data_IF_379297381183
#
_entry.id   IF_379297381183
#
_cell.length_a   1.000
_cell.length_b   1.000
_cell.length_c   1.000
_cell.angle_alpha   90.00
_cell.angle_beta   90.00
_cell.angle_gamma   90.00
#
_symmetry.space_group_name_H-M   'P 1'
#
loop_
_entity.id
_entity.type
_entity.pdbx_description
1 polymer ?
#
# COMPACT_ATOMS: atom_id res chain seq x y z
N UNK A 1 -16.67 10.24 16.60
CA UNK A 1 -15.60 10.49 16.90
C UNK A 1 -15.34 10.02 18.48
N UNK A 2 -15.95 10.75 19.08
CA UNK A 2 -15.76 10.81 20.93
C UNK A 2 -16.48 9.55 21.81
N UNK A 3 -17.47 9.04 20.37
CA UNK A 3 -18.27 7.66 21.35
C UNK A 3 -17.66 6.52 21.46
N UNK A 4 -17.48 6.15 22.69
CA UNK A 4 -17.13 5.13 23.16
C UNK A 4 -17.40 3.55 22.74
N UNK A 5 -19.12 3.83 22.17
CA UNK A 5 -19.22 2.45 21.27
C UNK A 5 -18.67 2.41 20.15
N UNK A 6 -18.40 3.30 19.25
CA UNK A 6 -17.59 3.65 18.59
C UNK A 6 -16.30 3.41 17.64
N UNK A 7 -15.51 1.82 17.67
CA UNK A 7 -14.34 1.39 17.76
C UNK A 7 -13.53 1.64 16.59
N UNK A 8 -14.17 1.53 15.36
CA UNK A 8 -13.67 2.09 14.08
C UNK A 8 -14.20 2.89 13.26
N UNK A 9 -13.62 3.59 12.23
CA UNK A 9 -14.03 4.60 11.66
C UNK A 9 -13.56 4.66 10.41
N UNK A 10 -14.11 4.13 9.22
CA UNK A 10 -14.04 4.31 7.79
C UNK A 10 -14.20 5.72 6.74
N UNK A 11 -13.13 6.37 6.41
CA UNK A 11 -13.82 7.73 5.54
C UNK A 11 -13.68 7.48 4.19
N UNK A 12 -14.72 7.57 3.60
CA UNK A 12 -14.59 7.41 1.90
C UNK A 12 -13.86 8.19 1.51
N UNK A 13 -13.24 8.35 0.47
CA UNK A 13 -12.70 9.86 -0.11
C UNK A 13 -12.55 9.25 -1.61
N UNK A 14 -12.32 10.47 -2.72
CA UNK A 14 -12.41 12.06 -1.77
C UNK A 14 -13.76 12.72 -1.28
N UNK A 15 -13.82 13.27 -0.50
CA UNK A 15 -15.02 13.50 0.15
C UNK A 15 -15.58 14.56 -1.17
N UNK A 16 -16.50 15.44 -1.02
CA UNK A 16 -17.69 16.53 -1.76
C UNK A 16 -16.85 17.81 -1.62
N UNK A 17 -16.15 18.37 -2.89
CA UNK A 17 -15.83 19.35 -2.52
C UNK A 17 -16.12 20.65 -1.81
N UNK A 18 -16.86 20.81 -1.35
CA UNK A 18 -17.80 21.84 -0.47
C UNK A 18 -17.10 21.27 1.24
N UNK A 19 -16.47 19.99 1.54
CA UNK A 19 -15.89 19.96 2.52
C UNK A 19 -14.61 20.17 2.58
N UNK A 20 -13.92 20.33 3.96
CA UNK A 20 -12.70 20.22 3.92
C UNK A 20 -12.09 18.98 4.43
N UNK A 21 -11.51 18.23 3.60
CA UNK A 21 -11.31 16.80 4.01
C UNK A 21 -9.91 16.65 4.91
N UNK A 22 -9.14 17.86 4.61
CA UNK A 22 -7.78 17.73 5.66
C UNK A 22 -7.95 17.83 7.12
N UNK A 23 -9.60 19.25 7.24
CA UNK A 23 -9.82 19.18 8.46
C UNK A 23 -10.70 17.86 9.28
N UNK A 24 -11.58 17.10 8.31
CA UNK A 24 -12.56 15.90 8.64
C UNK A 24 -11.54 14.90 9.42
N UNK A 25 -10.58 14.58 8.45
CA UNK A 25 -8.86 13.07 9.07
C UNK A 25 -8.63 13.97 9.84
N UNK A 26 -8.02 15.29 10.31
CA UNK A 26 -7.28 15.80 11.59
C UNK A 26 -8.59 15.38 12.96
N UNK A 27 -10.05 15.53 12.09
CA UNK A 27 -10.51 15.25 13.98
C UNK A 27 -10.87 13.59 14.38
N UNK A 28 -10.52 12.58 12.92
CA UNK A 28 -10.66 11.80 13.35
C UNK A 28 -9.18 11.16 14.86
N UNK A 29 -9.50 10.60 15.36
CA UNK A 29 -8.36 10.20 16.33
C UNK A 29 -7.57 8.48 15.68
N UNK A 30 -6.67 8.65 15.76
CA UNK A 30 -5.66 7.39 15.32
C UNK A 30 -6.16 6.05 15.42
N UNK A 31 -6.84 6.07 16.70
CA UNK A 31 -6.91 4.64 17.51
C UNK A 31 -8.20 4.29 16.68
N UNK A 32 -9.31 4.57 16.53
CA UNK A 32 -10.19 4.51 15.41
C UNK A 32 -10.04 4.83 13.63
N UNK A 33 -9.50 5.14 13.29
CA UNK A 33 -8.59 5.60 11.92
C UNK A 33 -8.40 3.92 11.65
N UNK A 34 -9.18 3.34 11.26
CA UNK A 34 -8.94 1.91 10.62
C UNK A 34 -8.61 1.59 9.00
N UNK A 35 -8.29 2.67 8.27
CA UNK A 35 -8.12 2.80 7.21
C UNK A 35 -6.67 3.32 7.03
N UNK A 36 -6.01 3.81 8.05
CA UNK A 36 -4.89 4.75 8.15
C UNK A 36 -4.74 6.21 7.36
N UNK A 37 -5.46 6.70 7.42
CA UNK A 37 -5.66 8.10 6.89
C UNK A 37 -5.00 9.24 7.27
N UNK A 38 -5.29 9.04 8.75
CA UNK A 38 -4.86 10.26 9.58
C UNK A 38 -3.18 10.53 9.97
N UNK A 39 -2.89 12.11 9.90
CA UNK A 39 -1.79 12.34 9.89
C UNK A 39 -1.18 11.21 11.33
N UNK A 40 -1.50 11.13 12.52
CA UNK A 40 -1.36 10.42 13.52
C UNK A 40 -0.71 9.08 13.00
N UNK A 41 -1.88 8.35 12.23
CA UNK A 41 -1.87 7.02 11.33
C UNK A 41 -0.48 7.00 10.98
N UNK A 42 -0.04 8.16 9.63
CA UNK A 42 0.95 7.79 9.01
C UNK A 42 2.49 8.03 10.31
N UNK A 43 2.60 9.13 10.95
CA UNK A 43 3.18 9.45 11.61
C UNK A 43 3.67 7.94 12.70
N UNK A 44 2.76 7.20 12.94
CA UNK A 44 3.57 5.83 13.37
C UNK A 44 3.96 4.63 12.80
N UNK A 45 3.34 4.75 11.33
CA UNK A 45 4.00 4.24 10.04
C UNK A 45 5.51 4.32 9.75
N UNK A 46 5.43 5.75 9.86
CA UNK A 46 6.85 6.37 10.12
C UNK A 46 7.71 6.08 11.19
N UNK A 47 7.26 6.29 12.51
CA UNK A 47 8.37 5.86 13.70
C UNK A 47 8.51 4.16 13.89
N UNK A 48 7.41 3.35 13.61
CA UNK A 48 7.51 2.14 13.91
C UNK A 48 6.80 1.50 15.12
N UNK A 49 6.06 2.78 15.99
CA UNK A 49 5.54 2.61 17.17
C UNK A 49 4.17 1.94 17.49
N UNK A 50 3.56 1.30 16.45
CA UNK A 50 2.07 0.98 16.49
C UNK A 50 1.06 1.44 16.86
N UNK A 51 0.89 2.94 17.24
CA UNK A 51 -0.04 3.98 17.87
C UNK A 51 -1.36 4.00 16.76
N UNK A 52 -1.22 3.31 15.86
CA UNK A 52 -2.25 3.48 14.60
C UNK A 52 -2.77 2.55 13.90
N UNK A 53 -2.90 2.77 12.70
CA UNK A 53 -3.05 1.62 11.91
C UNK A 53 -2.71 1.82 10.54
N UNK A 54 -1.48 1.39 10.00
CA UNK A 54 -1.41 1.33 8.84
C UNK A 54 -2.13 1.32 7.83
N UNK A 55 -2.41 2.57 6.40
CA UNK A 55 -2.91 2.08 5.18
C UNK A 55 -3.22 0.72 4.75
N UNK A 56 -4.78 0.45 4.76
CA UNK A 56 -4.81 -0.88 4.42
C UNK A 56 -4.69 -1.76 3.55
N UNK A 57 -4.61 -0.76 1.77
CA UNK A 57 -3.57 -1.05 0.54
C UNK A 57 -2.11 -0.86 1.13
N UNK A 58 -1.40 -0.33 1.41
CA UNK A 58 0.15 -0.76 2.08
C UNK A 58 0.15 -1.86 2.85
N UNK A 59 -0.18 -1.99 3.91
CA UNK A 59 -0.27 -3.27 4.67
C UNK A 59 -0.51 -4.70 3.78
N UNK A 60 -1.59 -4.32 2.83
CA UNK A 60 -2.35 -5.96 2.17
C UNK A 60 -1.14 -5.92 0.92
N UNK A 61 -0.13 -4.92 0.90
CA UNK A 61 0.97 -5.52 -0.06
C UNK A 61 2.10 -6.47 1.06
N UNK A 62 2.35 -5.79 2.35
CA UNK A 62 3.30 -6.90 3.40
C UNK A 62 2.55 -7.94 3.63
N UNK A 63 1.74 -8.38 3.77
CA UNK A 63 0.68 -9.39 4.09
C UNK A 63 0.55 -10.42 2.60
N UNK A 64 0.18 -9.56 1.85
CA UNK A 64 0.78 -10.79 0.37
C UNK A 64 2.34 -11.26 0.18
N UNK A 65 3.75 -10.27 0.88
CA UNK A 65 4.80 -11.05 0.96
C UNK A 65 4.77 -11.90 2.28
N UNK A 66 4.03 -11.84 3.32
CA UNK A 66 4.68 -13.05 4.06
C UNK A 66 3.97 -14.53 4.29
N UNK A 67 2.58 -14.20 3.47
CA UNK A 67 1.66 -15.62 2.79
C UNK A 67 2.27 -16.32 1.97
N UNK A 68 3.20 -15.34 0.86
CA UNK A 68 3.79 -16.21 -0.13
C UNK A 68 5.80 -16.00 0.25
N UNK A 69 5.78 -15.93 1.70
CA UNK A 69 7.53 -16.07 2.15
C UNK A 69 8.33 -15.13 1.88
N UNK A 70 8.13 -14.12 1.02
CA UNK A 70 9.14 -12.93 0.88
C UNK A 70 9.41 -12.63 1.89
N UNK A 71 10.85 -12.80 2.44
CA UNK A 71 11.33 -11.63 3.48
C UNK A 71 11.94 -10.51 2.66
N UNK A 72 11.78 -9.70 3.00
CA UNK A 72 12.29 -8.28 2.86
C UNK A 72 13.87 -7.99 3.43
N UNK A 73 14.13 -8.28 4.63
CA UNK A 73 15.10 -7.93 4.78
C UNK A 73 16.56 -8.05 3.91
N UNK A 74 17.37 -7.32 4.25
CA UNK A 74 18.10 -6.56 3.68
C UNK A 74 18.54 -6.79 1.70
N UNK A 75 17.32 -7.16 1.39
CA UNK A 75 16.58 -7.08 -0.04
C UNK A 75 16.49 -5.51 -0.55
N UNK A 76 16.54 -5.08 -1.40
CA UNK A 76 16.36 -3.88 -2.18
C UNK A 76 14.77 -3.43 -3.38
N UNK A 77 14.29 -3.22 -2.38
CA UNK A 77 13.05 -2.71 -2.69
C UNK A 77 12.73 -1.40 -3.67
N UNK A 78 11.73 -1.39 -4.51
CA UNK A 78 12.01 -0.05 -5.13
C UNK A 78 10.09 0.28 -5.41
N UNK A 79 9.84 1.29 -4.81
CA UNK A 79 7.97 1.43 -4.48
C UNK A 79 8.21 2.90 -6.06
N UNK A 80 7.54 2.17 -6.90
CA UNK A 80 6.86 3.37 -7.86
C UNK A 80 5.57 4.75 -8.34
N UNK A 81 5.71 5.43 -7.36
CA UNK A 81 4.77 6.34 -6.63
C UNK A 81 5.24 6.56 -4.90
N UNK A 82 4.52 7.73 -4.63
CA UNK A 82 4.65 8.53 -3.45
C UNK A 82 3.66 8.87 -2.78
N UNK A 83 2.37 8.65 -3.20
CA UNK A 83 0.95 8.57 -2.61
C UNK A 83 1.19 8.65 -0.91
N UNK A 84 0.30 9.20 -0.06
CA UNK A 84 0.54 9.40 1.04
C UNK A 84 -0.53 7.87 1.65
N UNK A 85 -1.28 7.43 0.44
CA UNK A 85 -2.65 6.38 0.44
C UNK A 85 -1.54 4.96 0.21
N UNK A 86 -0.79 4.60 -0.28
CA UNK A 86 0.23 3.95 -0.66
C UNK A 86 1.64 3.90 -0.61
N UNK A 87 2.25 4.43 -1.43
CA UNK A 87 3.72 4.71 -1.83
C UNK A 87 4.90 4.67 -0.88
N UNK A 88 4.16 5.86 0.06
CA UNK A 88 5.45 6.19 0.99
C UNK A 88 5.01 5.08 2.49
N UNK A 89 3.46 5.18 2.76
CA UNK A 89 3.79 4.14 3.85
C UNK A 89 4.13 2.63 3.29
N UNK A 90 4.03 1.98 2.06
CA UNK A 90 4.83 1.01 1.82
C UNK A 90 6.10 0.52 1.83
N UNK A 91 6.42 2.18 1.73
CA UNK A 91 7.94 2.21 1.85
C UNK A 91 8.34 2.17 3.38
N UNK A 92 7.93 2.54 4.33
CA UNK A 92 8.16 3.03 5.63
C UNK A 92 7.80 1.49 6.51
N UNK A 93 7.33 0.62 5.76
CA UNK A 93 6.89 -0.55 6.56
C UNK A 93 8.07 -1.59 6.19
N UNK A 94 8.28 -1.24 4.36
CA UNK A 94 9.27 -2.37 4.28
C UNK A 94 10.78 -1.64 4.87
N UNK A 95 10.84 -0.74 4.95
CA UNK A 95 11.90 -0.40 6.14
C UNK A 95 11.89 -0.68 7.23
N UNK A 96 11.18 -0.48 8.03
CA UNK A 96 10.82 -1.20 9.37
C UNK A 96 10.81 -2.71 9.19
N UNK A 97 11.06 -3.07 8.24
CA UNK A 97 11.42 -4.95 8.19
C UNK A 97 12.60 -4.80 7.09
N UNK A 98 13.95 -3.73 7.41
CA UNK A 98 15.44 -4.05 7.10
C UNK A 98 15.08 -3.94 5.60
N UNK A 99 14.14 -3.70 4.53
CA UNK A 99 14.82 -3.61 3.78
C UNK A 99 15.40 -2.67 2.87
N UNK A 100 15.79 -2.36 1.78
CA UNK A 100 16.83 -1.31 1.41
C UNK A 100 16.07 -0.78 0.36
N UNK A 101 15.06 0.54 0.93
CA UNK A 101 14.15 1.16 0.16
C UNK A 101 14.70 2.51 -1.16
N UNK A 102 14.16 2.18 -2.07
CA UNK A 102 14.08 3.17 -3.30
C UNK A 102 12.89 3.81 -3.53
N UNK A 103 12.12 4.98 -3.62
CA UNK A 103 11.15 5.61 -4.23
C UNK A 103 11.43 6.86 -4.86
N UNK A 104 10.81 5.92 -6.07
CA UNK A 104 10.56 6.57 -7.75
C UNK A 104 8.97 7.46 -7.43
N UNK A 105 9.13 8.03 -8.27
CA UNK A 105 7.91 9.33 -8.99
C UNK A 105 8.21 9.68 -10.24
N UNK A 106 7.24 10.49 -10.40
CA UNK A 106 7.08 10.99 -11.88
C UNK A 106 8.37 12.00 -12.09
N UNK A 107 9.44 12.30 -11.17
CA UNK A 107 10.64 13.22 -11.63
C UNK A 107 11.87 12.54 -11.67
N UNK A 108 11.49 10.98 -11.10
CA UNK A 108 12.97 10.14 -11.78
C UNK A 108 13.70 10.32 -12.39
N UNK A 109 14.37 10.52 -12.89
CA UNK A 109 15.39 10.69 -13.98
C UNK A 109 15.33 8.92 -14.75
N UNK A 110 15.34 7.97 -14.37
CA UNK A 110 15.68 6.53 -15.01
C UNK A 110 15.07 5.80 -14.05
N UNK A 111 13.70 5.81 -14.37
CA UNK A 111 12.70 5.08 -14.07
C UNK A 111 13.12 3.37 -14.05
N UNK A 112 13.51 3.08 -15.44
CA UNK A 112 13.32 2.02 -15.51
C UNK A 112 14.71 1.27 -15.31
N UNK A 113 15.78 2.19 -14.97
CA UNK A 113 17.22 1.53 -14.37
C UNK A 113 16.76 1.16 -12.47
N UNK A 114 15.91 2.04 -11.96
CA UNK A 114 15.53 2.00 -10.42
C UNK A 114 14.76 0.79 -10.32
N UNK A 115 13.51 0.41 -11.18
CA UNK A 115 12.98 -0.73 -10.83
C UNK A 115 13.86 -2.20 -11.61
N UNK A 116 14.63 -1.99 -12.74
CA UNK A 116 15.37 -3.16 -13.02
C UNK A 116 16.22 -3.85 -11.76
N UNK A 117 16.51 -3.06 -11.03
CA UNK A 117 17.77 -2.70 -9.35
C UNK A 117 16.76 -3.59 -8.09
N UNK A 118 15.70 -3.72 -8.40
CA UNK A 118 14.77 -4.54 -7.58
C UNK A 118 14.99 -5.86 -7.51
N UNK A 119 14.43 -6.24 -6.33
CA UNK A 119 14.39 -7.50 -6.03
C UNK A 119 12.91 -7.51 -5.58
N UNK A 120 12.08 -6.47 -5.25
CA UNK A 120 10.93 -6.33 -4.91
C UNK A 120 10.50 -4.55 -5.54
N UNK A 121 9.44 -4.98 -6.62
CA UNK A 121 9.18 -3.98 -7.11
C UNK A 121 7.52 -3.78 -6.29
N UNK A 122 6.83 -2.44 -6.25
CA UNK A 122 5.87 -2.15 -5.67
C UNK A 122 5.20 -1.38 -6.69
N UNK A 123 4.43 -1.56 -7.60
CA UNK A 123 3.95 -0.38 -8.41
C UNK A 123 2.43 0.12 -8.00
N UNK A 124 2.29 1.82 -7.90
CA UNK A 124 1.88 2.25 -7.36
C UNK A 124 1.71 4.11 -7.91
N UNK A 125 1.26 4.03 -9.07
CA UNK A 125 1.85 5.10 -9.55
C UNK A 125 0.75 5.83 -10.43
N UNK A 126 -0.81 4.60 -10.46
CA UNK A 126 -1.73 5.37 -10.52
C UNK A 126 -1.97 5.79 -12.40
N UNK A 127 -0.76 4.68 -12.87
CA UNK A 127 -1.26 4.94 -14.46
C UNK A 127 -0.76 3.50 -15.22
N UNK A 128 -1.77 2.94 -16.37
CA UNK A 128 -1.67 1.77 -16.90
C UNK A 128 -0.27 1.76 -17.22
N UNK A 129 0.10 0.42 -16.94
CA UNK A 129 1.35 -0.32 -18.08
C UNK A 129 2.43 1.10 -18.19
N UNK A 130 2.66 1.37 -16.80
CA UNK A 130 4.10 2.18 -16.84
C UNK A 130 5.25 1.90 -16.56
N UNK A 131 4.95 0.10 -15.97
CA UNK A 131 6.30 -0.47 -15.63
C UNK A 131 5.93 -1.54 -16.54
N UNK A 132 6.57 -1.47 -18.08
CA UNK A 132 6.84 -2.59 -18.82
C UNK A 132 8.20 -3.47 -18.65
N UNK A 133 8.13 -4.20 -20.06
CA UNK A 133 9.46 -5.34 -20.32
C UNK A 133 10.45 -4.15 -19.58
N UNK A 134 10.71 -2.86 -19.86
CA UNK A 134 12.07 -2.66 -20.13
C UNK A 134 12.40 -1.54 -18.35
N UNK A 135 11.87 -2.30 -17.57
CA UNK A 135 11.64 -2.02 -15.96
C UNK A 135 11.61 -3.37 -15.27
N UNK A 136 11.60 -4.58 -16.03
CA UNK A 136 11.52 -5.72 -15.27
C UNK A 136 12.92 -6.35 -15.33
N UNK A 137 13.55 -7.07 -14.65
CA UNK A 137 14.36 -8.32 -14.35
C UNK A 137 13.99 -9.62 -14.14
N UNK A 138 14.74 -11.06 -14.45
CA UNK A 138 13.84 -11.83 -13.88
C UNK A 138 14.04 -12.09 -12.33
N UNK A 139 13.79 -12.80 -12.09
CA UNK A 139 13.24 -13.32 -10.44
C UNK A 139 13.17 -12.44 -9.44
N UNK A 140 12.44 -11.25 -10.22
CA UNK A 140 11.54 -9.98 -9.27
C UNK A 140 10.41 -11.12 -8.46
N UNK A 141 10.22 -9.98 -7.70
CA UNK A 141 8.47 -9.84 -6.82
C UNK A 141 8.64 -8.79 -7.45
N UNK A 142 6.88 -8.84 -7.68
CA UNK A 142 6.65 -7.10 -8.61
C UNK A 142 4.63 -7.42 -7.38
N UNK A 143 4.46 -6.43 -7.22
CA UNK A 143 3.56 -6.41 -6.23
C UNK A 143 2.60 -4.60 -7.26
N UNK A 144 1.55 -5.18 -8.22
CA UNK A 144 1.04 -4.44 -8.83
C UNK A 144 -0.12 -3.79 -7.82
N UNK A 145 -0.08 -2.46 -7.37
CA UNK A 145 -1.62 -1.81 -6.42
C UNK A 145 -2.27 -0.39 -7.59
N UNK A 146 -1.94 -0.78 -8.39
CA UNK A 146 -2.51 0.15 -9.93
C UNK A 146 -3.72 -0.50 -9.99
N UNK A 147 -4.98 0.57 -10.16
CA UNK A 147 -6.56 0.94 -10.27
C UNK A 147 -6.86 1.46 -11.78
N UNK A 148 -6.37 1.08 -12.69
CA UNK A 148 -6.48 1.67 -13.77
C UNK A 148 -7.85 1.16 -14.84
N UNK A 149 -8.50 2.07 -15.44
CA UNK A 149 -9.54 1.40 -16.53
C UNK A 149 -9.05 1.42 -17.97
N UNK A 150 -8.84 0.45 -18.95
CA UNK A 150 -8.08 0.63 -20.13
C UNK A 150 -9.42 1.08 -21.41
N UNK A 151 -8.88 1.30 -22.45
CA UNK A 151 -9.96 1.56 -23.51
C UNK A 151 -11.63 0.89 -23.33
N UNK A 152 -11.20 -0.32 -23.44
CA UNK A 152 -12.24 -1.44 -23.66
C UNK A 152 -13.32 -0.90 -22.54
N UNK A 153 -12.78 -0.33 -20.92
CA UNK A 153 -13.58 -0.93 -19.80
C UNK A 153 -13.01 -1.83 -18.94
N UNK A 154 -11.67 -2.34 -18.71
CA UNK A 154 -11.30 -3.39 -18.04
C UNK A 154 -10.78 -2.94 -16.85
N UNK A 155 -10.47 -2.92 -15.85
CA UNK A 155 -9.41 -2.84 -14.73
C UNK A 155 -8.30 -3.52 -15.15
N UNK A 156 -7.11 -2.74 -15.17
CA UNK A 156 -5.52 -3.01 -15.46
C UNK A 156 -4.90 -2.70 -14.48
N UNK A 157 -3.92 -3.07 -14.37
CA UNK A 157 -3.23 -2.33 -13.13
C UNK A 157 -1.87 -1.32 -13.90
N UNK A 158 -0.96 -1.20 -12.82
CA UNK A 158 0.78 0.06 -13.58
C UNK A 158 1.44 -1.07 -14.16
N UNK A 159 1.44 -2.35 -14.13
CA UNK A 159 2.26 -2.69 -14.90
C UNK A 159 2.01 -3.99 -15.97
N UNK A 160 2.52 -3.74 -16.99
CA UNK A 160 2.19 -4.46 -17.97
C UNK A 160 2.01 -6.37 -17.49
N UNK A 161 1.28 -6.44 -17.28
CA UNK A 161 0.93 -8.10 -16.79
C UNK A 161 1.60 -9.15 -17.74
N UNK A 162 1.42 -9.07 -18.72
CA UNK A 162 1.75 -10.26 -19.77
C UNK A 162 3.17 -10.27 -20.18
N UNK A 163 3.92 -9.02 -19.93
CA UNK A 163 5.52 -8.35 -20.25
C UNK A 163 6.56 -8.80 -18.67
N UNK A 164 4.99 -8.94 -16.98
CA UNK A 164 5.87 -8.99 -16.07
C UNK A 164 6.09 -10.82 -16.11
N UNK A 165 4.46 -11.45 -16.44
CA UNK A 165 4.41 -12.45 -16.65
C UNK A 165 5.58 -13.65 -17.12
N UNK A 166 6.02 -13.04 -18.49
CA UNK A 166 7.21 -13.47 -19.08
C UNK A 166 8.63 -13.49 -18.27
N UNK A 167 8.54 -12.68 -17.31
CA UNK A 167 10.08 -12.43 -17.08
C UNK A 167 9.87 -12.54 -15.35
N UNK A 168 9.39 -11.75 -14.28
CA UNK A 168 9.87 -12.07 -13.12
C UNK A 168 9.46 -13.82 -12.73
N UNK A 169 10.07 -13.59 -11.46
CA UNK A 169 9.76 -14.33 -10.42
C UNK A 169 8.18 -14.76 -9.57
N UNK A 170 7.70 -13.63 -9.49
CA UNK A 170 5.96 -13.49 -8.85
C UNK A 170 5.86 -12.42 -9.82
N UNK A 171 4.22 -12.22 -10.01
CA UNK A 171 3.11 -10.72 -9.68
C UNK A 171 1.91 -10.82 -9.60
N UNK A 172 1.51 -9.60 -8.89
CA UNK A 172 0.25 -9.97 -8.32
C UNK A 172 -0.87 -9.92 -10.07
N UNK A 173 -1.90 -10.14 -9.93
CA UNK A 173 -2.90 -9.26 -11.06
C UNK A 173 -3.43 -8.81 -10.29
N UNK A 174 -4.49 -7.65 -11.81
CA UNK A 174 -5.47 -6.68 -11.53
C UNK A 174 -5.95 -6.69 -12.58
N UNK A 175 -6.96 -7.34 -11.74
CA UNK A 175 -8.13 -7.36 -10.66
C UNK A 175 -7.52 -8.80 -9.82
N UNK A 176 -7.98 -8.81 -8.64
CA UNK A 176 -7.43 -10.10 -8.11
C UNK A 176 -6.27 -10.29 -7.23
N UNK A 177 -5.43 -9.31 -7.36
CA UNK A 177 -4.36 -9.42 -6.41
C UNK A 177 -4.47 -8.08 -5.04
N UNK A 178 -4.01 -7.42 -5.13
CA UNK A 178 -3.67 -6.85 -3.45
C UNK A 178 -5.30 -6.30 -3.35
N UNK A 179 -6.10 -5.73 -3.94
CA UNK A 179 -7.34 -5.17 -3.66
C UNK A 179 -8.02 -5.98 -2.94
N UNK A 180 -7.90 -7.80 -3.60
CA UNK A 180 -8.85 -8.57 -2.83
C UNK A 180 -8.16 -8.60 -1.00
N UNK A 181 -6.80 -8.66 -0.46
CA UNK A 181 -5.97 -8.34 0.71
C UNK A 181 -6.57 -7.25 1.22
N UNK A 182 -6.69 -6.35 0.90
CA UNK A 182 -7.11 -5.02 1.24
C UNK A 182 -8.30 -4.98 2.56
N UNK A 183 -9.77 -5.30 1.94
CA UNK A 183 -10.25 -5.82 2.84
C UNK A 183 -10.51 -6.81 3.66
N UNK A 184 -9.52 -7.25 3.75
CA UNK A 184 -9.08 -8.69 4.82
C UNK A 184 -8.52 -7.85 6.02
N UNK A 185 -7.18 -6.80 5.56
CA UNK A 185 -6.57 -5.85 6.22
C UNK A 185 -7.38 -4.99 6.94
N UNK A 186 -8.15 -4.47 6.59
CA UNK A 186 -9.71 -3.25 7.38
C UNK A 186 -10.33 -4.44 7.90
N UNK A 187 -10.99 -5.37 7.55
CA UNK A 187 -11.43 -6.10 8.63
C UNK A 187 -10.86 -6.50 9.84
N UNK A 188 -9.48 -7.02 9.49
CA UNK A 188 -8.64 -6.83 11.24
C UNK A 188 -8.37 -5.64 11.86
N UNK A 189 -8.10 -4.94 10.89
CA UNK A 189 -7.76 -3.52 11.59
C UNK A 189 -9.37 -2.91 12.72
N UNK A 190 -10.25 -3.02 12.51
CA UNK A 190 -11.71 -2.86 13.14
C UNK A 190 -12.08 -3.75 14.30
N UNK A 191 -11.63 -5.34 13.96
CA UNK A 191 -11.56 -6.60 15.51
C UNK A 191 -10.39 -6.11 16.08
N UNK A 192 -9.23 -5.71 15.73
CA UNK A 192 -7.76 -4.55 16.56
C UNK A 192 -8.37 -3.77 17.05
N UNK A 193 -8.98 -2.71 16.71
CA UNK A 193 -9.88 -1.78 17.04
C UNK A 193 -10.62 -1.91 18.34
N UNK A 194 -11.46 -3.20 18.03
CA UNK A 194 -12.79 -3.33 19.11
C UNK A 194 -12.00 -4.14 20.33
N UNK A 195 -11.19 -4.97 19.95
CA UNK A 195 -10.29 -5.32 21.11
C UNK A 195 -9.45 -4.17 21.74
N UNK A 196 -8.53 -3.76 21.56
CA UNK A 196 -8.33 -2.52 22.51
C UNK A 196 -8.74 -1.91 23.06
N UNK A 197 -10.17 -1.37 22.62
CA UNK A 197 -11.52 -0.79 23.23
C UNK A 197 -11.63 -1.45 24.55
N UNK A 198 -11.77 -2.96 24.16
CA UNK A 198 -12.55 -3.76 25.57
C UNK A 198 -11.24 -4.25 26.25
N UNK A 199 -10.12 -3.68 26.37
CA UNK A 199 -9.02 -4.61 26.95
C UNK A 199 -8.43 -6.25 26.69
N UNK A 200 -8.87 -6.70 25.57
CA UNK A 200 -9.19 -7.82 24.89
C UNK A 200 -7.76 -7.95 24.16
N UNK A 201 -7.17 -9.14 24.41
CA UNK A 201 -5.94 -9.61 23.38
C UNK A 201 -6.11 -10.61 22.69
N UNK A 202 -6.01 -10.13 21.59
CA UNK A 202 -6.41 -11.42 20.09
C UNK A 202 -5.43 -12.12 19.55
#
# INVERSE_FOLDING_TARGET
ILDGAIHGCLLFRPLPRHLDEAAVCAALSPVKDVDGITSGSLASVFSGDGQGYPPCTAQACLELLDYYGFEPTGRRAVGVGRSLVIGRPAAMLLLNRNATVTLCHTRTADLAAECRRAELLIAAAGRAGIIGANCLSPGQVVIDVGINVDAAGHLVGDVDFAAAEAVVGAVTPVPGGVGAVTTSVLARHVLDAAAKSADISL
#
